data_IF_361192461380
#
_entry.id   IF_361192461380
#
_cell.length_a   1.000
_cell.length_b   1.000
_cell.length_c   1.000
_cell.angle_alpha   90.00
_cell.angle_beta   90.00
_cell.angle_gamma   90.00
#
_symmetry.space_group_name_H-M   'P 1'
#
loop_
_entity.id
_entity.type
_entity.pdbx_description
1 polymer ?
#
# COMPACT_ATOMS: atom_id res chain seq x y z
N UNK A 1 -3.73 -4.12 -29.21
CA UNK A 1 -2.72 -3.38 -28.63
C UNK A 1 -3.08 -2.04 -27.95
N UNK A 2 -3.91 -1.43 -28.20
CA UNK A 2 -4.75 -0.45 -27.90
C UNK A 2 -6.00 -0.68 -26.07
N UNK A 3 -6.11 -1.96 -25.75
CA UNK A 3 -6.46 -2.23 -24.17
C UNK A 3 -5.41 -2.30 -23.57
N UNK A 4 -4.32 -3.10 -23.59
CA UNK A 4 -2.82 -2.62 -22.70
C UNK A 4 -2.40 -1.59 -22.59
N UNK A 5 -2.62 -0.67 -23.70
CA UNK A 5 -1.74 1.10 -23.69
C UNK A 5 -2.90 1.72 -22.52
N UNK A 6 -3.87 1.63 -22.47
CA UNK A 6 -5.39 2.26 -21.86
C UNK A 6 -4.58 1.14 -20.16
N UNK A 7 -4.65 0.19 -20.04
CA UNK A 7 -4.29 -0.12 -18.80
C UNK A 7 -2.93 -0.17 -18.27
N UNK A 8 -2.29 0.12 -19.07
CA UNK A 8 -0.87 0.96 -18.47
C UNK A 8 -0.96 2.39 -17.94
N UNK A 9 -1.89 2.96 -18.86
CA UNK A 9 -2.46 4.75 -18.65
C UNK A 9 -2.93 4.52 -17.13
N UNK A 10 -3.50 3.45 -16.97
CA UNK A 10 -4.90 3.49 -15.58
C UNK A 10 -3.78 3.29 -14.01
N UNK A 11 -2.81 2.48 -14.33
CA UNK A 11 -1.44 2.17 -13.48
C UNK A 11 -1.16 3.21 -13.14
N UNK A 12 -0.38 4.29 -14.03
CA UNK A 12 0.78 5.02 -14.47
C UNK A 12 0.50 5.67 -13.04
N UNK A 13 -0.48 6.37 -12.25
CA UNK A 13 -0.87 7.35 -10.98
C UNK A 13 -0.15 6.70 -10.24
N UNK A 14 -0.10 5.28 -10.15
CA UNK A 14 0.35 4.75 -8.78
C UNK A 14 1.56 4.72 -8.67
N UNK A 15 2.07 5.22 -7.29
CA UNK A 15 3.55 5.14 -7.21
C UNK A 15 4.30 3.82 -6.88
N UNK A 16 5.40 3.27 -7.20
CA UNK A 16 6.33 1.95 -6.46
C UNK A 16 6.51 2.60 -5.62
N UNK A 17 5.77 1.27 -5.01
CA UNK A 17 6.75 1.17 -3.56
C UNK A 17 7.89 0.77 -3.02
N UNK A 18 8.30 1.95 -2.27
CA UNK A 18 9.67 1.57 -2.33
C UNK A 18 10.48 2.29 -0.73
N UNK A 19 9.05 1.07 0.23
CA UNK A 19 9.50 1.31 1.57
C UNK A 19 9.42 2.67 2.48
N UNK A 20 9.51 3.89 1.99
CA UNK A 20 9.56 5.00 2.62
C UNK A 20 7.82 5.45 2.49
N UNK A 21 7.05 4.90 1.30
CA UNK A 21 5.93 6.26 0.92
C UNK A 21 4.84 4.99 0.83
N UNK A 22 4.70 3.76 1.34
CA UNK A 22 3.72 2.70 1.91
C UNK A 22 2.06 3.79 1.93
N UNK A 23 2.52 4.33 3.02
CA UNK A 23 1.15 5.29 3.07
C UNK A 23 0.29 6.02 1.65
N UNK A 24 1.12 6.21 1.08
CA UNK A 24 0.41 7.20 -0.03
C UNK A 24 0.27 6.06 -1.44
N UNK A 25 1.22 5.20 -1.20
CA UNK A 25 1.17 3.66 -2.58
C UNK A 25 -0.19 2.80 -1.75
N UNK A 26 -0.11 2.72 -0.39
CA UNK A 26 -1.62 1.94 0.08
C UNK A 26 -2.56 2.32 -0.42
N UNK A 27 -3.00 3.90 -0.51
CA UNK A 27 -4.51 4.59 -0.52
C UNK A 27 -4.45 4.49 -1.87
N UNK A 28 -3.32 4.70 -2.59
CA UNK A 28 -4.02 4.43 -4.46
C UNK A 28 -3.77 3.18 -4.65
N UNK A 29 -3.47 2.45 -4.44
CA UNK A 29 -3.44 0.76 -4.83
C UNK A 29 -4.84 0.42 -4.56
N UNK A 30 -5.27 0.76 -3.23
CA UNK A 30 -6.51 -0.19 -3.08
C UNK A 30 -7.56 0.91 -3.58
N UNK A 31 -7.29 2.08 -4.07
CA UNK A 31 -8.40 2.22 -4.54
C UNK A 31 -8.46 2.26 -6.33
N UNK A 32 -7.48 1.69 -6.58
CA UNK A 32 -7.50 0.92 -7.98
C UNK A 32 -7.69 -0.49 -7.77
N UNK A 33 -8.10 -1.44 -6.57
CA UNK A 33 -8.40 -2.53 -6.54
C UNK A 33 -9.35 -2.87 -6.75
N UNK A 34 -10.32 -1.70 -5.87
CA UNK A 34 -11.61 -1.15 -5.57
C UNK A 34 -12.18 -0.67 -6.92
N UNK A 35 -11.60 -0.43 -7.68
CA UNK A 35 -12.38 0.03 -9.29
C UNK A 35 -12.58 -0.83 -9.81
N UNK A 36 -11.80 -2.41 -9.59
CA UNK A 36 -12.06 -3.43 -10.78
C UNK A 36 -12.40 -4.60 -9.73
N UNK A 37 -12.91 -4.31 -8.79
CA UNK A 37 -13.55 -5.15 -8.27
C UNK A 37 -12.50 -6.63 -7.44
N UNK A 38 -11.47 -5.75 -7.11
CA UNK A 38 -10.74 -6.64 -6.79
C UNK A 38 -10.38 -6.81 -5.45
N UNK A 39 -10.71 -5.62 -4.54
CA UNK A 39 -10.40 -5.95 -2.89
C UNK A 39 -10.67 -6.75 -1.83
N UNK A 40 -11.51 -7.50 -2.38
CA UNK A 40 -12.25 -8.71 -1.74
C UNK A 40 -11.07 -9.51 -1.91
N UNK A 41 -10.63 -10.11 -2.77
CA UNK A 41 -9.62 -11.03 -2.46
C UNK A 41 -8.61 -10.78 -2.40
N UNK A 42 -8.17 -9.43 -2.14
CA UNK A 42 -6.71 -9.23 -1.30
C UNK A 42 -7.28 -9.12 0.68
N UNK A 43 -8.58 -8.89 0.75
CA UNK A 43 -8.71 -8.94 2.16
C UNK A 43 -9.32 -9.70 2.54
N UNK A 44 -9.81 -11.41 1.92
CA UNK A 44 -10.38 -11.80 2.54
C UNK A 44 -9.63 -13.43 1.89
N UNK A 45 -9.70 -14.86 2.60
CA UNK A 45 -9.39 -15.80 1.73
C UNK A 45 -10.73 -16.34 0.85
N UNK A 46 -10.08 -17.20 -0.28
CA UNK A 46 -11.53 -17.66 -0.71
C UNK A 46 -12.20 -18.36 0.17
N UNK A 47 -13.88 -18.43 0.00
CA UNK A 47 -14.47 -18.94 1.26
C UNK A 47 -14.80 -20.73 1.33
N UNK A 48 -14.31 -20.76 2.32
CA UNK A 48 -14.00 -22.69 2.51
C UNK A 48 -15.21 -23.33 1.82
N UNK A 49 -16.62 -23.27 1.53
CA UNK A 49 -18.07 -23.77 0.98
C UNK A 49 -18.06 -23.53 -0.27
N UNK A 50 -16.98 -22.62 -1.47
CA UNK A 50 -17.14 -22.13 -2.69
C UNK A 50 -17.49 -23.48 -3.62
N UNK A 51 -18.24 -22.86 -4.35
CA UNK A 51 -18.39 -24.22 -5.65
C UNK A 51 -16.90 -23.88 -6.22
N UNK A 52 -16.73 -24.51 -7.27
CA UNK A 52 -15.88 -25.30 -8.01
C UNK A 52 -15.36 -23.51 -9.38
N UNK A 53 -17.21 -23.38 -9.12
CA UNK A 53 -16.90 -22.21 -10.99
C UNK A 53 -16.96 -20.92 -9.84
N UNK A 54 -17.33 -20.73 -8.15
CA UNK A 54 -16.60 -19.44 -7.44
C UNK A 54 -15.16 -19.81 -7.05
N UNK A 55 -14.85 -20.72 -6.68
CA UNK A 55 -13.19 -20.98 -6.53
C UNK A 55 -12.46 -20.22 -7.92
N UNK A 56 -12.73 -21.03 -8.57
CA UNK A 56 -11.92 -20.75 -10.11
C UNK A 56 -12.00 -18.89 -10.56
N UNK A 57 -13.38 -18.36 -10.44
CA UNK A 57 -13.55 -16.90 -10.40
C UNK A 57 -12.56 -16.42 -9.52
N UNK A 58 -12.58 -16.81 -8.08
CA UNK A 58 -12.09 -16.13 -7.11
C UNK A 58 -9.99 -16.35 -7.43
N UNK A 59 -9.84 -17.47 -7.75
CA UNK A 59 -8.02 -17.90 -7.68
C UNK A 59 -8.57 -16.73 -9.35
N UNK A 60 -8.94 -16.49 -10.45
CA UNK A 60 -8.75 -15.77 -11.38
C UNK A 60 -8.15 -13.88 -10.47
N UNK A 61 -9.30 -13.94 -9.73
CA UNK A 61 -9.15 -12.35 -9.45
C UNK A 61 -7.75 -12.20 -8.59
N UNK A 62 -7.36 -13.00 -7.92
CA UNK A 62 -6.50 -13.20 -6.69
C UNK A 62 -5.39 -13.17 -7.98
N UNK A 63 -4.54 -13.81 -8.48
CA UNK A 63 -3.85 -13.62 -9.71
C UNK A 63 -3.80 -12.32 -10.62
N UNK A 64 -4.85 -11.61 -10.84
CA UNK A 64 -5.00 -10.54 -11.31
C UNK A 64 -4.44 -9.57 -10.32
N UNK A 65 -5.08 -8.89 -9.20
CA UNK A 65 -4.83 -8.64 -7.83
C UNK A 65 -3.12 -8.62 -8.27
N UNK A 66 -2.21 -9.87 -7.42
CA UNK A 66 -1.26 -9.58 -7.45
C UNK A 66 -0.75 -9.41 -8.97
N UNK A 67 -0.84 -9.75 -9.76
CA UNK A 67 -0.30 -9.19 -10.75
C UNK A 67 -0.18 -7.84 -10.78
N UNK A 68 -1.34 -6.90 -10.43
CA UNK A 68 -1.17 -5.09 -10.11
C UNK A 68 -0.32 -4.92 -9.21
N UNK A 69 -0.02 -5.40 -8.04
CA UNK A 69 0.78 -5.47 -6.92
C UNK A 69 1.78 -5.47 -7.48
N UNK A 70 2.41 -6.52 -7.98
CA UNK A 70 4.11 -6.87 -8.15
C UNK A 70 4.28 -5.70 -9.20
N UNK A 71 3.51 -5.26 -10.24
CA UNK A 71 3.80 -4.32 -11.36
C UNK A 71 4.04 -2.76 -10.81
N UNK A 72 3.93 -2.74 -9.47
CA UNK A 72 3.87 -1.13 -8.51
C UNK A 72 4.58 -1.46 -7.34
N UNK A 73 5.48 -2.22 -7.04
CA UNK A 73 6.91 -2.21 -6.13
C UNK A 73 7.57 -2.72 -6.44
N UNK A 74 9.18 -2.14 -6.25
CA UNK A 74 10.12 -2.47 -5.98
C UNK A 74 11.01 -3.41 -5.94
N UNK A 75 11.88 -4.07 -6.63
CA UNK A 75 13.04 -5.14 -6.85
C UNK A 75 13.00 -5.46 -5.25
N UNK A 76 13.11 -4.21 -4.48
CA UNK A 76 13.48 -4.41 -2.64
C UNK A 76 12.98 -5.17 -2.27
N UNK A 77 11.35 -4.24 -2.77
CA UNK A 77 10.07 -4.59 -1.58
C UNK A 77 9.94 -6.30 -2.19
N UNK A 78 9.90 -6.47 -3.45
CA UNK A 78 9.27 -7.48 -4.14
C UNK A 78 10.17 -8.89 -3.07
N UNK A 79 11.44 -8.52 -2.96
CA UNK A 79 12.46 -9.69 -2.21
C UNK A 79 11.73 -9.61 -0.54
N UNK A 80 11.28 -9.12 -0.19
CA UNK A 80 10.84 -8.47 1.35
C UNK A 80 9.43 -9.13 1.66
N UNK A 81 8.48 -9.24 0.83
CA UNK A 81 7.27 -9.50 0.63
C UNK A 81 6.72 -11.02 -0.13
N UNK A 82 7.31 -10.94 -1.26
CA UNK A 82 7.43 -11.99 -2.19
C UNK A 82 7.79 -13.45 -1.70
N UNK A 83 7.07 -14.49 -1.71
CA UNK A 83 7.67 -15.68 -1.13
C UNK A 83 6.93 -17.02 -2.27
N UNK A 84 6.97 -18.54 -1.98
CA UNK A 84 5.98 -19.44 -2.25
C UNK A 84 5.13 -19.27 -1.96
N UNK A 85 4.95 -18.99 -0.81
CA UNK A 85 2.93 -18.59 -0.51
C UNK A 85 2.50 -17.56 -0.65
N UNK A 86 3.48 -16.49 -0.55
CA UNK A 86 2.31 -15.07 -1.04
C UNK A 86 2.17 -14.87 -2.42
N UNK A 87 2.80 -15.28 -3.27
CA UNK A 87 2.94 -15.75 -4.84
C UNK A 87 1.25 -15.98 -5.35
N UNK A 88 1.08 -17.30 -4.64
CA UNK A 88 -0.14 -17.99 -4.64
C UNK A 88 -1.76 -17.37 -4.47
N UNK A 89 -1.60 -16.15 -3.58
CA UNK A 89 -2.88 -15.73 -3.28
C UNK A 89 -2.56 -14.32 -2.44
N UNK A 90 -3.71 -13.27 -3.23
CA UNK A 90 -3.53 -11.86 -3.21
C UNK A 90 -3.65 -11.28 -1.30
N UNK A 91 -4.82 -12.42 -1.11
CA UNK A 91 -4.69 -11.79 0.80
C UNK A 91 -3.16 -11.67 1.89
N UNK A 92 -2.68 -13.51 1.11
CA UNK A 92 -1.62 -13.14 2.17
C UNK A 92 -0.38 -12.01 1.27
N UNK A 93 -0.37 -12.01 0.15
CA UNK A 93 0.61 -10.77 -0.47
C UNK A 93 0.32 -9.48 0.39
N UNK A 94 -1.28 -9.16 0.23
CA UNK A 94 -1.58 -7.86 0.46
C UNK A 94 -1.28 -7.83 2.25
N UNK A 95 -1.50 -8.90 2.82
CA UNK A 95 -1.51 -9.02 4.39
C UNK A 95 0.07 -8.91 4.77
N UNK A 96 0.64 -9.58 3.86
CA UNK A 96 2.67 -9.38 4.38
C UNK A 96 3.28 -7.88 3.95
N UNK A 97 2.53 -7.11 2.97
CA UNK A 97 2.78 -6.20 2.64
C UNK A 97 2.36 -4.99 3.72
N UNK A 98 1.23 -4.88 4.21
CA UNK A 98 0.93 -4.67 5.18
C UNK A 98 1.60 -4.90 6.70
N UNK A 99 1.87 -5.97 7.00
CA UNK A 99 2.38 -6.50 8.09
C UNK A 99 3.80 -5.87 7.64
N UNK A 100 4.73 -5.99 7.11
CA UNK A 100 6.55 -5.40 6.76
C UNK A 100 6.09 -3.70 7.35
N UNK A 101 4.83 -3.14 6.19
CA UNK A 101 5.34 -1.54 6.06
C UNK A 101 4.16 -0.65 7.48
N UNK A 102 3.59 -1.83 8.26
CA UNK A 102 2.61 -0.98 9.55
C UNK A 102 3.75 -1.49 10.42
N UNK A 103 4.48 -3.31 10.54
CA UNK A 103 4.83 -4.05 11.72
C UNK A 103 6.52 -3.34 12.25
N UNK A 104 7.06 -3.02 11.03
CA UNK A 104 8.33 -2.13 11.38
C UNK A 104 8.04 -1.44 12.22
N UNK A 105 8.38 -1.51 13.54
CA UNK A 105 7.42 -1.57 15.03
C UNK A 105 7.67 -0.26 15.06
N UNK A 106 9.27 0.17 15.31
CA UNK A 106 10.03 1.25 16.16
C UNK A 106 10.64 2.22 15.60
N UNK A 107 11.91 1.59 14.22
CA UNK A 107 12.39 2.52 13.36
C UNK A 107 11.42 3.01 12.54
N UNK A 108 11.04 2.70 11.93
CA UNK A 108 9.46 3.69 11.16
C UNK A 108 8.79 4.97 11.95
N UNK A 109 8.50 3.94 12.79
CA UNK A 109 7.86 5.21 13.52
C UNK A 109 8.87 6.75 14.27
N UNK A 110 9.67 5.97 14.82
CA UNK A 110 11.45 7.01 15.31
C UNK A 110 11.50 7.68 13.92
N UNK A 111 11.62 7.21 12.45
CA UNK A 111 11.97 8.01 11.33
C UNK A 111 11.06 8.82 10.96
N UNK A 112 9.36 8.77 11.16
CA UNK A 112 8.68 9.41 10.68
C UNK A 112 8.62 10.59 11.88
N UNK A 113 8.27 10.03 13.17
CA UNK A 113 8.85 11.24 14.29
C UNK A 113 9.78 12.36 14.21
N UNK A 114 10.98 11.43 14.25
CA UNK A 114 12.08 12.12 13.97
C UNK A 114 12.08 13.93 12.71
N UNK A 115 11.62 12.94 11.51
CA UNK A 115 11.33 14.03 10.44
C UNK A 115 10.37 14.67 10.57
N UNK A 116 9.16 14.73 11.37
CA UNK A 116 8.22 15.30 12.12
C UNK A 116 8.65 16.18 12.83
N UNK A 117 9.49 16.43 13.82
CA UNK A 117 10.28 16.71 14.88
C UNK A 117 11.41 17.65 14.23
N UNK A 118 12.43 16.69 12.97
CA UNK A 118 12.98 18.20 12.35
C UNK A 118 12.59 19.12 11.48
N UNK A 119 11.11 18.93 10.60
CA UNK A 119 10.71 19.63 9.25
C UNK A 119 10.37 21.26 10.48
N UNK A 120 10.99 22.15 9.63
CA UNK A 120 10.84 23.47 10.15
C UNK A 120 10.54 24.07 8.65
N UNK A 121 10.15 25.30 9.07
CA UNK A 121 9.47 26.32 8.45
C UNK A 121 11.15 26.72 7.75
N UNK A 122 10.86 26.50 5.92
CA UNK A 122 12.23 27.28 5.64
C UNK A 122 11.65 28.41 4.52
N UNK A 123 11.07 29.03 5.12
CA UNK A 123 10.56 30.72 4.23
C UNK A 123 9.77 29.61 2.90
N UNK A 124 8.87 28.77 2.60
CA UNK A 124 8.19 28.45 1.79
C UNK A 124 6.67 27.62 2.64
N UNK A 125 5.91 28.49 2.51
CA UNK A 125 4.77 27.88 3.46
C UNK A 125 3.71 26.55 3.05
N UNK A 126 3.83 27.01 2.02
CA UNK A 126 2.96 25.54 0.90
C UNK A 126 3.99 24.21 0.97
N UNK A 127 5.30 24.46 0.76
CA UNK A 127 6.35 23.12 0.99
C UNK A 127 6.08 22.67 2.62
N UNK A 128 6.24 23.63 3.37
CA UNK A 128 6.23 23.27 5.00
C UNK A 128 4.84 22.45 5.01
N UNK A 129 3.61 22.91 4.69
CA UNK A 129 2.24 22.33 4.47
C UNK A 129 2.07 20.84 4.40
N UNK A 130 2.25 20.95 2.67
CA UNK A 130 3.02 19.16 2.53
C UNK A 130 3.51 18.78 2.68
N UNK A 131 4.37 18.88 3.64
CA UNK A 131 5.20 18.01 4.18
C UNK A 131 4.62 17.99 5.21
N UNK A 132 3.96 18.47 6.10
CA UNK A 132 3.19 18.15 7.56
C UNK A 132 2.20 17.42 7.01
N UNK A 133 1.18 17.82 6.39
CA UNK A 133 0.41 16.57 5.69
C UNK A 133 0.73 15.38 5.46
N UNK A 134 1.83 15.22 4.41
CA UNK A 134 2.77 13.47 4.75
C UNK A 134 2.72 13.03 5.64
N UNK A 135 3.63 13.67 6.33
CA UNK A 135 4.51 13.14 7.75
C UNK A 135 2.85 12.80 8.47
N UNK A 136 1.84 13.40 8.11
CA UNK A 136 0.49 13.39 9.40
C UNK A 136 0.17 11.85 8.46
N UNK A 137 -0.36 11.71 7.50
CA UNK A 137 -0.83 10.20 6.90
C UNK A 137 -0.07 9.62 7.63
N UNK A 138 1.37 9.79 7.22
CA UNK A 138 1.92 8.48 7.78
C UNK A 138 2.03 7.85 9.21
N UNK A 139 2.34 9.05 9.96
CA UNK A 139 1.86 9.19 11.35
C UNK A 139 0.45 8.11 11.46
N UNK A 140 -0.75 8.30 11.20
CA UNK A 140 -1.67 7.90 11.33
C UNK A 140 -1.26 6.13 10.31
N UNK A 141 -1.08 6.00 9.47
CA UNK A 141 -0.64 4.63 8.65
C UNK A 141 -0.10 3.77 9.80
N UNK A 142 0.77 4.09 10.87
CA UNK A 142 1.74 4.06 11.88
C UNK A 142 1.28 4.00 13.18
N UNK A 143 -0.21 4.03 13.15
CA UNK A 143 -0.70 3.81 14.42
C UNK A 143 -0.09 5.05 16.02
N UNK A 144 0.86 5.82 15.56
CA UNK A 144 1.58 6.87 16.19
C UNK A 144 0.63 7.86 16.61
N UNK A 145 0.31 8.27 17.92
CA UNK A 145 -0.74 9.64 18.50
C UNK A 145 0.60 10.36 18.56
N UNK A 146 -0.07 11.36 17.53
CA UNK A 146 0.23 13.13 17.30
C UNK A 146 -0.11 13.41 19.34
N UNK A 147 0.99 14.13 20.03
CA UNK A 147 0.52 14.58 20.84
C UNK A 147 -0.42 15.66 20.85
N UNK A 148 -1.33 15.74 21.49
CA UNK A 148 -3.16 16.71 21.64
C UNK A 148 -2.01 17.77 21.20
N UNK A 149 -1.45 18.61 22.01
CA UNK A 149 -0.94 19.90 22.21
C UNK A 149 -0.50 20.25 20.99
N UNK A 150 -0.10 19.69 19.90
CA UNK A 150 0.24 20.06 18.48
C UNK A 150 -0.46 19.62 17.42
N UNK A 151 -2.03 19.52 18.36
CA UNK A 151 -3.33 19.56 16.71
C UNK A 151 -4.11 20.93 16.80
N UNK A 152 -3.56 21.91 18.17
CA UNK A 152 -4.85 23.32 18.56
C UNK A 152 -3.78 24.25 17.24
#
# INVERSE_FOLDING_TARGET
>A
MANKTIELKDISNIPMLDGTNFAHWHMQMKIHLRSKDLIDVCKKPVPSNASMTIANKWSKASNKAINLIATRITERVFREVVNVVTIEKANLLWEQIEEQYTSKRAVNRGHVWMDWQRSFYDGNLQNYIDLRRKLMMELKANSIVVPPELLS
#
